data_IF_019693747524
#
_entry.id   IF_019693747524
#
_cell.length_a   1.000
_cell.length_b   1.000
_cell.length_c   1.000
_cell.angle_alpha   90.00
_cell.angle_beta   90.00
_cell.angle_gamma   90.00
#
_symmetry.space_group_name_H-M   'P 1'
#
loop_
_entity.id
_entity.type
_entity.pdbx_description
1 polymer ?
#
# COMPACT_ATOMS: atom_id res chain seq x y z
N UNK A 1 5.69 -7.81 -4.76
CA UNK A 1 5.23 -8.96 -4.09
C UNK A 1 3.87 -9.34 -3.61
N UNK A 2 3.37 -10.66 -3.79
CA UNK A 2 2.46 -11.19 -3.20
C UNK A 2 2.30 -12.09 -2.24
N UNK A 3 1.95 -11.34 -1.02
CA UNK A 3 2.01 -11.53 0.34
C UNK A 3 0.49 -12.65 1.09
N UNK A 4 0.09 -12.30 0.20
CA UNK A 4 -1.15 -13.39 0.31
C UNK A 4 -2.77 -12.96 -0.20
N UNK A 5 -3.76 -14.61 -0.79
CA UNK A 5 -4.90 -14.30 -1.36
C UNK A 5 -5.71 -14.81 -1.07
N UNK A 6 -6.47 -13.90 -1.12
CA UNK A 6 -7.89 -14.15 -0.46
C UNK A 6 -9.25 -13.94 -2.07
N UNK A 7 -10.18 -14.49 -1.14
CA UNK A 7 -11.49 -15.15 -2.38
C UNK A 7 -11.35 -13.47 -2.83
N UNK A 8 -11.48 -13.25 -4.27
CA UNK A 8 -11.50 -12.01 -4.77
C UNK A 8 -10.71 -10.74 -4.45
N UNK A 9 -9.82 -10.66 -3.44
CA UNK A 9 -8.23 -9.99 -3.07
C UNK A 9 -7.10 -10.47 -2.76
N UNK A 10 -6.37 -9.69 -2.97
CA UNK A 10 -4.92 -9.98 -2.94
C UNK A 10 -4.22 -9.11 -2.52
N UNK A 11 -3.30 -9.59 -1.06
CA UNK A 11 -2.67 -8.90 -0.32
C UNK A 11 -1.36 -9.03 -0.96
N UNK A 12 -0.57 -7.45 -1.14
CA UNK A 12 0.05 -7.02 -1.92
C UNK A 12 1.22 -6.09 -1.26
N UNK A 13 2.63 -6.55 -1.29
CA UNK A 13 4.19 -5.60 -0.79
C UNK A 13 4.39 -5.10 -2.18
N UNK A 14 4.21 -3.57 -1.85
CA UNK A 14 4.95 -2.50 -2.78
C UNK A 14 5.88 -2.09 -2.27
N UNK A 15 7.44 -1.81 -3.43
CA UNK A 15 8.63 -1.07 -3.37
C UNK A 15 8.16 0.05 -3.61
N UNK A 16 8.22 1.45 -3.56
CA UNK A 16 7.72 2.50 -4.39
C UNK A 16 9.65 3.13 -4.62
N UNK A 17 9.93 3.17 -6.16
CA UNK A 17 10.94 3.87 -6.25
C UNK A 17 10.74 5.60 -6.89
N UNK A 18 9.52 5.79 -6.54
CA UNK A 18 9.42 7.03 -6.80
C UNK A 18 8.31 7.24 -6.03
N UNK A 19 7.69 8.49 -6.28
CA UNK A 19 6.93 9.57 -4.87
C UNK A 19 5.73 10.17 -5.53
N UNK A 20 5.38 9.92 -6.40
CA UNK A 20 4.38 10.39 -7.24
C UNK A 20 3.01 10.48 -6.62
N UNK A 21 2.19 11.65 -6.35
CA UNK A 21 1.07 11.62 -5.88
C UNK A 21 0.05 10.65 -6.49
N UNK A 22 -0.81 9.99 -5.87
CA UNK A 22 -1.37 8.87 -5.77
C UNK A 22 -0.66 7.51 -6.90
N UNK A 23 -0.01 6.97 -7.12
CA UNK A 23 0.97 6.54 -7.48
C UNK A 23 0.57 5.08 -7.51
N UNK A 24 0.48 4.29 -6.56
CA UNK A 24 -0.49 3.21 -6.32
C UNK A 24 -1.20 2.80 -6.49
N UNK A 25 -2.23 4.02 -5.98
CA UNK A 25 -3.52 3.90 -6.88
C UNK A 25 -3.95 4.03 -8.37
N UNK A 26 -3.35 4.20 -8.95
CA UNK A 26 -3.66 5.00 -10.36
C UNK A 26 -2.87 4.09 -10.87
N UNK A 27 -1.82 3.09 -11.11
CA UNK A 27 -1.10 2.08 -11.05
C UNK A 27 -1.80 0.32 -11.24
N UNK A 28 -2.74 0.51 -10.04
CA UNK A 28 -3.26 -0.48 -9.49
C UNK A 28 -4.79 -0.71 -10.27
N UNK A 29 -5.14 0.87 -10.38
CA UNK A 29 -6.81 0.69 -11.00
C UNK A 29 -6.09 0.30 -13.12
N UNK A 30 -4.78 1.23 -13.56
CA UNK A 30 -4.79 0.75 -14.85
C UNK A 30 -4.00 -0.60 -15.11
N UNK A 31 -3.89 -1.28 -14.27
CA UNK A 31 -3.90 -2.96 -13.93
C UNK A 31 -5.11 -3.55 -14.37
N UNK A 32 -6.27 -3.16 -14.13
CA UNK A 32 -7.38 -3.50 -13.67
C UNK A 32 -7.52 -4.04 -12.19
N UNK A 33 -6.91 -3.87 -11.25
CA UNK A 33 -6.60 -5.09 -9.80
C UNK A 33 -7.12 -3.34 -8.97
N UNK A 34 -7.97 -2.43 -8.64
CA UNK A 34 -7.95 -1.45 -8.03
C UNK A 34 -8.03 -1.51 -6.60
N UNK A 35 -7.47 -0.74 -5.60
CA UNK A 35 -7.07 -0.67 -3.84
C UNK A 35 -8.26 -0.64 -3.50
N UNK A 36 -8.56 -1.52 -2.95
CA UNK A 36 -9.82 -2.08 -2.25
C UNK A 36 -10.37 -0.60 -1.30
N UNK A 37 -11.48 -0.07 -1.02
CA UNK A 37 -12.22 1.05 -0.61
C UNK A 37 -11.36 2.10 -1.49
N UNK A 38 -10.60 2.35 -2.34
CA UNK A 38 -10.30 3.34 -3.16
C UNK A 38 -11.64 3.72 -4.04
N UNK A 39 -12.83 4.60 -3.73
CA UNK A 39 -13.36 5.43 -3.94
C UNK A 39 -13.39 5.85 -5.59
N UNK A 40 -12.52 6.50 -5.59
CA UNK A 40 -11.74 7.16 -6.67
C UNK A 40 -11.14 6.73 -7.84
N UNK A 41 -10.65 5.60 -7.45
CA UNK A 41 -9.79 4.82 -8.75
C UNK A 41 -10.63 3.33 -8.99
N UNK A 42 -11.68 3.39 -8.81
CA UNK A 42 -12.73 2.29 -9.22
C UNK A 42 -12.74 1.05 -8.38
N UNK A 43 -12.34 1.37 -7.15
CA UNK A 43 -13.10 -0.01 -5.94
C UNK A 43 -14.12 -0.38 -5.92
N UNK A 44 -14.97 -0.98 -6.52
CA UNK A 44 -16.53 -1.95 -5.97
C UNK A 44 -16.55 -2.12 -4.76
N UNK A 45 -15.27 -2.72 -4.10
CA UNK A 45 -15.38 -2.99 -2.99
C UNK A 45 -14.51 -2.42 -2.08
N UNK A 46 -15.32 -2.10 -0.77
CA UNK A 46 -14.95 -1.57 0.67
C UNK A 46 -15.37 -2.74 2.02
N UNK A 47 -15.01 -3.65 1.70
CA UNK A 47 -15.15 -4.35 2.73
C UNK A 47 -13.79 -4.43 3.78
N UNK A 48 -13.20 -3.37 3.89
CA UNK A 48 -12.48 -2.26 4.67
C UNK A 48 -12.77 -1.35 5.87
N UNK A 49 -13.78 -0.61 5.05
CA UNK A 49 -13.92 0.69 5.37
C UNK A 49 -13.36 1.78 5.09
N UNK A 50 -11.95 1.82 4.88
CA UNK A 50 -11.19 2.55 4.34
C UNK A 50 -10.32 2.17 3.24
N UNK A 51 -9.56 3.10 2.62
CA UNK A 51 -8.18 2.80 2.02
C UNK A 51 -7.11 1.53 1.89
N UNK A 52 -7.58 0.35 1.25
CA UNK A 52 -6.74 -0.95 1.60
C UNK A 52 -5.13 -0.39 1.15
N UNK A 53 -4.41 0.44 1.89
CA UNK A 53 -3.05 0.93 1.79
C UNK A 53 -2.72 1.48 2.81
N UNK A 54 -1.47 0.93 3.29
CA UNK A 54 -0.95 0.96 4.10
C UNK A 54 0.76 1.04 4.27
N UNK A 55 1.46 2.12 4.72
CA UNK A 55 2.56 2.31 4.70
C UNK A 55 3.37 1.20 5.60
N UNK A 56 4.01 0.06 5.36
CA UNK A 56 4.68 -1.27 6.39
C UNK A 56 5.73 -0.14 7.30
N UNK A 57 6.55 -0.21 5.96
CA UNK A 57 8.37 0.49 6.41
C UNK A 57 8.62 1.93 5.64
N UNK A 58 9.39 2.62 6.72
CA UNK A 58 9.90 3.89 6.01
C UNK A 58 11.06 3.63 6.45
N UNK A 59 11.74 3.78 5.59
CA UNK A 59 13.78 4.20 6.11
C UNK A 59 14.51 5.31 5.01
N UNK A 60 15.41 5.61 5.56
CA UNK A 60 16.19 6.47 5.15
C UNK A 60 17.31 6.95 5.69
N UNK A 61 18.37 7.69 5.05
CA UNK A 61 19.30 8.31 6.21
C UNK A 61 19.17 9.52 6.92
N UNK A 62 19.43 9.55 8.23
CA UNK A 62 19.16 10.40 8.70
C UNK A 62 19.74 11.75 8.23
N UNK A 63 19.18 13.19 8.36
CA UNK A 63 19.77 14.44 7.48
C UNK A 63 20.88 14.55 8.30
N UNK A 64 21.23 14.38 9.40
CA UNK A 64 22.46 15.19 10.58
C UNK A 64 23.47 13.93 10.24
N UNK A 65 23.23 12.73 10.88
CA UNK A 65 24.06 11.92 11.62
C UNK A 65 24.77 10.95 10.22
N UNK A 66 23.46 10.78 9.00
CA UNK A 66 23.85 9.86 8.07
C UNK A 66 23.43 8.30 8.27
N UNK A 67 23.20 8.12 10.06
CA UNK A 67 22.67 6.80 9.84
C UNK A 67 21.28 6.49 9.38
N UNK A 68 21.29 5.30 8.89
CA UNK A 68 20.31 4.59 8.38
C UNK A 68 18.91 4.66 9.37
N UNK A 69 17.93 5.34 9.44
CA UNK A 69 16.80 5.26 10.25
C UNK A 69 15.70 4.03 9.50
N UNK A 70 15.26 2.88 10.38
CA UNK A 70 14.11 2.10 10.00
C UNK A 70 13.07 2.06 10.98
N UNK A 71 11.84 2.49 10.62
CA UNK A 71 10.84 2.37 11.14
C UNK A 71 9.58 1.48 10.67
N UNK A 72 9.22 0.82 11.38
CA UNK A 72 8.24 0.17 10.76
C UNK A 72 7.10 -0.24 11.77
N UNK A 73 5.60 -0.51 10.91
CA UNK A 73 4.13 -0.41 11.93
C UNK A 73 3.29 -1.73 11.75
N UNK A 74 2.59 -2.19 12.59
CA UNK A 74 2.18 -3.10 12.25
C UNK A 74 0.70 -3.47 11.32
N UNK A 75 0.87 -4.27 10.16
CA UNK A 75 -0.15 -4.48 9.33
C UNK A 75 -1.92 -3.90 9.94
N UNK A 76 -2.19 -3.41 9.71
CA UNK A 76 -3.84 -3.24 10.21
C UNK A 76 -4.38 -4.49 10.44
N UNK A 77 -5.01 -5.37 11.26
CA UNK A 77 -5.93 -6.69 11.07
C UNK A 77 -6.70 -6.24 10.11
N UNK A 78 -7.21 -5.46 9.92
CA UNK A 78 -8.21 -4.95 8.70
C UNK A 78 -8.32 -5.96 7.39
N UNK A 79 -6.59 -5.68 7.45
CA UNK A 79 -6.10 -6.53 5.92
C UNK A 79 -5.78 -8.02 6.14
N UNK A 80 -5.63 -8.81 7.36
CA UNK A 80 -5.67 -9.59 7.39
C UNK A 80 -6.86 -10.73 7.46
#
# INVERSE_FOLDING_TARGET
EVIGRKKGTTLLKVNLETGRKNQIRVHMQDIKHPIVGDKKYGAKLNTIGRLGLHAKVLAFHHPVTGEIMRFDSAIPKKFQ
#
